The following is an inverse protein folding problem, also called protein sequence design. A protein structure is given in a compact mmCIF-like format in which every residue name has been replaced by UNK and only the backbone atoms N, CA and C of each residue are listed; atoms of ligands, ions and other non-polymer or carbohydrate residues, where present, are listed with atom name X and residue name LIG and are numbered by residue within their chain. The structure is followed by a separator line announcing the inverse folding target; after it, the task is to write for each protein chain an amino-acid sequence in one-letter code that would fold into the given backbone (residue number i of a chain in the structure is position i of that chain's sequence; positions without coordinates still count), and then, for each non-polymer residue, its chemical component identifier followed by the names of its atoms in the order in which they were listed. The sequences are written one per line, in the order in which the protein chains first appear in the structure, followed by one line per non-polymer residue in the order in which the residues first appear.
data_IF_432283799487
#
_entry.id   IF_432283799487
#
_cell.length_a   1.000
_cell.length_b   1.000
_cell.length_c   1.000
_cell.angle_alpha   90.00
_cell.angle_beta   90.00
_cell.angle_gamma   90.00
#
_symmetry.space_group_name_H-M   'P 1'
#
loop_
_entity.id
_entity.type
_entity.pdbx_description
1 polymer ?
#
# COMPACT_ATOMS: atom_id res chain seq x y z
N UNK A 1 -8.86 -6.95 -5.06
CA UNK A 1 -8.94 -8.25 -4.14
C UNK A 1 -9.59 -8.08 -2.63
N UNK A 2 -10.18 -9.08 -2.10
CA UNK A 2 -10.62 -8.57 -0.89
C UNK A 2 -10.19 -9.67 0.24
N UNK A 3 -9.97 -9.27 1.38
CA UNK A 3 -9.03 -9.95 2.09
C UNK A 3 -10.07 -9.89 3.77
N UNK A 4 -9.84 -10.36 4.59
CA UNK A 4 -10.45 -10.34 5.85
C UNK A 4 -9.43 -11.09 7.26
N UNK A 5 -8.80 -10.26 7.83
CA UNK A 5 -7.97 -10.76 9.00
C UNK A 5 -8.75 -10.84 10.54
N UNK A 6 -9.00 -11.85 10.41
CA UNK A 6 -9.53 -12.77 12.14
C UNK A 6 -8.63 -12.95 13.39
N UNK A 7 -8.70 -12.17 14.31
CA UNK A 7 -7.79 -12.41 15.29
C UNK A 7 -8.70 -13.13 16.26
N UNK A 8 -8.43 -14.36 17.24
CA UNK A 8 -8.77 -15.17 18.31
C UNK A 8 -9.75 -13.83 19.44
N UNK A 9 -9.03 -12.44 19.27
CA UNK A 9 -9.35 -11.61 21.05
C UNK A 9 -9.25 -10.41 19.74
N UNK A 10 -9.86 -9.24 20.63
CA UNK A 10 -9.77 -7.92 20.18
C UNK A 10 -8.10 -7.19 20.31
N UNK A 11 -7.58 -7.58 19.27
CA UNK A 11 -6.19 -6.96 19.40
C UNK A 11 -5.71 -5.74 18.07
N UNK A 12 -4.60 -4.78 18.77
CA UNK A 12 -4.14 -3.75 17.81
C UNK A 12 -3.36 -4.62 16.88
N UNK A 13 -3.54 -4.63 15.30
CA UNK A 13 -2.91 -4.93 14.43
C UNK A 13 -2.35 -3.84 13.42
N UNK A 14 -1.33 -3.55 12.74
CA UNK A 14 -0.50 -2.93 11.47
C UNK A 14 -0.39 -3.88 10.56
N UNK A 15 -0.24 -3.14 8.98
CA UNK A 15 0.11 -3.62 8.11
C UNK A 15 1.58 -3.03 7.50
N UNK A 16 2.37 -4.26 7.48
CA UNK A 16 3.91 -3.38 6.61
C UNK A 16 3.48 -4.07 5.14
N UNK A 17 3.95 -3.51 4.36
CA UNK A 17 4.45 -4.00 2.85
C UNK A 17 5.97 -4.37 2.84
N UNK A 18 5.79 -5.10 1.41
CA UNK A 18 7.99 -5.49 1.44
C UNK A 18 7.67 -5.39 -0.19
N UNK A 19 8.53 -4.90 -0.94
CA UNK A 19 8.61 -4.81 -2.14
C UNK A 19 9.88 -5.44 -2.89
N UNK A 20 9.72 -6.47 -3.72
CA UNK A 20 10.57 -7.83 -3.98
C UNK A 20 11.47 -7.13 -5.40
N UNK A 21 10.51 -6.12 -6.06
CA UNK A 21 11.21 -5.39 -6.89
C UNK A 21 10.92 -3.81 -6.57
N UNK A 22 11.11 -3.28 -5.61
CA UNK A 22 11.88 -1.92 -5.37
C UNK A 22 12.33 -0.72 -6.20
N UNK A 23 13.59 -1.66 -6.54
CA UNK A 23 14.53 -1.23 -7.31
C UNK A 23 13.82 -1.42 -8.93
N UNK A 24 13.23 -1.56 -9.16
CA UNK A 24 12.71 -1.53 -10.80
C UNK A 24 11.20 0.02 -11.07
N UNK A 25 11.03 0.42 -9.91
CA UNK A 25 9.94 1.60 -9.63
C UNK A 25 9.62 2.87 -10.49
N UNK A 26 9.06 2.97 -11.15
CA UNK A 26 8.77 4.10 -11.70
C UNK A 26 7.73 5.30 -11.49
N UNK A 27 8.11 6.29 -10.59
CA UNK A 27 7.29 7.10 -10.36
C UNK A 27 6.31 8.02 -11.27
N UNK A 28 4.99 8.02 -11.77
CA UNK A 28 4.55 8.78 -12.77
C UNK A 28 4.59 10.19 -12.25
N UNK A 29 5.30 10.90 -11.92
CA UNK A 29 4.87 11.94 -11.46
C UNK A 29 4.20 13.24 -12.60
N UNK A 30 3.27 13.98 -11.55
CA UNK A 30 1.86 14.92 -12.15
C UNK A 30 0.86 13.55 -13.05
N UNK A 31 0.82 12.40 -12.90
CA UNK A 31 -0.23 11.49 -13.06
C UNK A 31 -1.33 11.59 -11.47
N UNK A 32 -2.63 11.03 -11.67
CA UNK A 32 -3.24 10.81 -10.86
C UNK A 32 -3.31 9.09 -11.06
N UNK A 33 -3.17 8.53 -9.86
CA UNK A 33 -3.88 7.22 -9.34
C UNK A 33 -4.31 6.68 -8.19
N UNK A 34 -5.61 6.05 -8.54
CA UNK A 34 -6.56 6.04 -7.43
C UNK A 34 -7.37 6.97 -6.95
N UNK A 35 -7.15 8.11 -7.43
CA UNK A 35 -8.18 9.46 -7.02
C UNK A 35 -6.63 10.45 -6.24
N UNK A 36 -5.65 10.07 -6.49
CA UNK A 36 -4.43 10.52 -5.51
C UNK A 36 -3.28 11.29 -6.61
N UNK A 37 -2.74 12.35 -6.58
CA UNK A 37 -1.81 13.01 -7.56
C UNK A 37 -0.84 12.40 -7.07
N UNK A 38 0.22 11.99 -8.02
CA UNK A 38 1.80 11.30 -7.74
C UNK A 38 2.33 12.31 -7.58
N UNK A 39 3.29 12.74 -6.78
CA UNK A 39 4.55 13.26 -6.20
C UNK A 39 5.94 12.68 -6.47
N UNK A 40 7.10 13.28 -6.69
CA UNK A 40 8.11 12.70 -7.00
C UNK A 40 8.84 11.61 -5.63
N UNK A 41 7.80 11.90 -4.44
CA UNK A 41 8.17 11.16 -2.96
C UNK A 41 6.85 10.30 -3.05
N UNK A 42 6.10 9.65 -3.97
CA UNK A 42 5.22 9.46 -3.90
C UNK A 42 5.49 7.73 -3.69
N UNK A 43 5.14 6.82 -2.65
CA UNK A 43 5.59 5.85 -2.90
C UNK A 43 4.75 4.54 -3.47
N UNK A 44 5.83 3.48 -4.63
CA UNK A 44 5.06 3.51 -5.82
C UNK A 44 6.30 1.94 -5.21
N UNK A 45 5.39 0.43 -5.88
CA UNK A 45 6.05 -0.64 -6.08
C UNK A 45 5.96 -0.51 -7.12
N UNK A 46 7.20 -1.30 -7.64
CA UNK A 46 7.98 -1.81 -9.04
C UNK A 46 7.06 -3.07 -9.81
N UNK A 47 7.10 -2.73 -11.06
CA UNK A 47 6.67 -3.90 -11.70
C UNK A 47 7.59 -5.05 -12.89
N UNK A 48 8.27 -4.92 -11.94
CA UNK A 48 10.00 -5.47 -12.67
C UNK A 48 10.47 -4.97 -13.88
N UNK A 49 11.55 -5.81 -14.48
CA UNK A 49 12.18 -5.24 -15.32
C UNK A 49 12.16 -6.23 -16.84
N UNK A 50 11.94 -5.67 -18.03
CA UNK A 50 12.40 -6.44 -19.52
C UNK A 50 13.57 -5.85 -20.07
N UNK A 51 13.89 -6.76 -20.76
CA UNK A 51 15.31 -6.51 -21.01
C UNK A 51 16.27 -5.16 -20.30
N UNK A 52 16.52 -5.58 -19.61
CA UNK A 52 17.17 -4.30 -18.06
C UNK A 52 16.07 -3.26 -18.07
N UNK A 53 15.28 -2.71 -18.87
CA UNK A 53 14.59 -1.54 -18.72
C UNK A 53 13.22 -1.86 -17.78
N UNK A 54 12.86 -0.44 -17.05
CA UNK A 54 11.82 -0.32 -15.93
C UNK A 54 11.09 -0.91 -16.52
N UNK A 55 10.07 -1.30 -15.96
CA UNK A 55 8.41 -1.63 -17.13
C UNK A 55 7.21 -0.54 -16.34
N UNK A 56 7.90 -0.17 -14.99
CA UNK A 56 6.93 0.91 -14.64
C UNK A 56 6.32 0.22 -12.87
N UNK A 57 5.71 0.87 -12.42
CA UNK A 57 5.23 0.98 -11.31
C UNK A 57 3.43 0.94 -11.09
N UNK A 58 3.25 0.66 -9.38
CA UNK A 58 1.98 0.38 -9.42
C UNK A 58 1.90 0.92 -8.00
N UNK A 59 0.64 2.04 -7.34
CA UNK A 59 -0.31 1.73 -6.07
C UNK A 59 -1.26 1.23 -5.46
N UNK A 60 -0.93 0.99 -4.24
CA UNK A 60 -2.06 0.13 -3.96
C UNK A 60 -2.49 0.74 -3.21
N UNK A 61 -4.18 1.11 -2.71
CA UNK A 61 -4.61 1.11 -1.36
C UNK A 61 -5.72 0.49 -0.76
N UNK A 62 -6.04 0.11 0.42
CA UNK A 62 -7.16 -0.39 0.52
C UNK A 62 -8.47 0.35 0.68
N UNK A 63 -9.68 -0.14 0.14
CA UNK A 63 -11.00 0.52 0.05
C UNK A 63 -12.04 0.07 0.61
N UNK A 64 -12.96 0.46 1.28
CA UNK A 64 -13.99 -0.61 1.67
C UNK A 64 -13.43 -0.69 3.08
N UNK A 65 -13.09 0.08 3.82
CA UNK A 65 -12.37 -0.53 5.13
C UNK A 65 -13.51 -0.99 6.44
N UNK A 66 -13.59 -2.20 6.62
CA UNK A 66 -14.35 -2.31 8.11
C UNK A 66 -13.23 -3.01 9.19
N UNK A 67 -13.90 -2.66 10.16
CA UNK A 67 -13.05 -2.90 11.40
C UNK A 67 -14.13 -3.33 12.55
N UNK A 68 -14.35 -4.36 12.96
CA UNK A 68 -16.09 -5.41 13.17
C UNK A 68 -17.07 -4.75 13.14
N UNK A 69 -16.78 -5.38 11.65
CA UNK A 69 -18.19 -4.73 10.82
C UNK A 69 -18.51 -3.04 10.73
N UNK A 70 -17.55 -2.51 11.24
CA UNK A 70 -17.87 -1.07 11.58
C UNK A 70 -17.11 -0.33 10.66
N UNK A 71 -17.63 0.86 9.55
CA UNK A 71 -17.09 1.65 8.31
C UNK A 71 -16.23 2.79 8.45
N UNK A 72 -16.68 3.30 10.12
CA UNK A 72 -16.85 4.46 9.89
C UNK A 72 -15.11 4.42 10.83
N UNK A 73 -14.15 4.49 9.81
CA UNK A 73 -12.47 4.49 10.77
C UNK A 73 -11.78 5.48 9.93
N UNK A 74 -10.66 5.70 11.36
CA UNK A 74 -9.58 6.29 10.66
C UNK A 74 -8.88 5.55 10.07
N UNK A 75 -7.72 6.34 9.25
CA UNK A 75 -6.56 5.86 8.44
C UNK A 75 -5.33 6.11 9.73
N UNK A 76 -4.22 4.93 9.90
CA UNK A 76 -2.92 5.58 10.70
C UNK A 76 -2.05 5.29 9.56
N UNK A 77 -0.87 6.15 9.79
CA UNK A 77 0.63 5.26 9.43
C UNK A 77 1.45 6.14 10.60
N UNK A 78 2.62 5.66 10.86
CA UNK A 78 3.66 5.30 11.50
C UNK A 78 4.75 4.98 10.76
N UNK A 79 5.78 5.59 11.00
CA UNK A 79 7.01 5.88 10.61
C UNK A 79 8.53 5.50 11.37
N UNK A 80 8.08 4.92 12.63
CA UNK A 80 8.63 4.72 13.31
C UNK A 80 8.78 3.53 14.32
N UNK A 81 8.07 2.62 13.61
CA UNK A 81 7.31 1.15 14.07
C UNK A 81 6.59 1.30 15.33
N UNK A 82 5.78 2.57 14.98
CA UNK A 82 4.37 2.32 15.95
C UNK A 82 4.44 3.12 17.17
N UNK A 83 5.75 3.96 17.31
CA UNK A 83 5.37 4.60 18.45
C UNK A 83 5.05 6.44 18.26
N UNK A 84 4.63 6.34 17.44
CA UNK A 84 4.17 7.89 16.70
C UNK A 84 3.17 7.42 15.62
N UNK A 85 1.79 8.04 15.26
CA UNK A 85 0.85 7.60 14.76
C UNK A 85 0.04 9.35 13.70
N UNK A 86 -0.20 9.23 12.48
CA UNK A 86 -0.30 10.55 11.98
C UNK A 86 -1.67 9.71 11.22
N UNK A 87 -2.63 10.87 11.19
CA UNK A 87 -3.84 10.55 10.24
C UNK A 87 -3.64 10.55 9.17
N UNK A 88 -4.03 9.95 8.15
CA UNK A 88 -4.24 9.31 6.92
C UNK A 88 -5.38 9.92 5.99
N UNK A 89 -5.31 10.39 4.86
CA UNK A 89 -6.82 10.40 3.95
C UNK A 89 -7.50 9.01 3.24
N UNK A 90 -6.55 7.83 3.41
CA UNK A 90 -6.75 6.77 2.53
C UNK A 90 -5.58 5.42 3.73
N UNK A 91 -5.73 4.06 3.62
CA UNK A 91 -4.80 3.24 3.94
C UNK A 91 -3.94 2.79 2.42
N UNK A 92 -3.12 3.36 2.13
CA UNK A 92 -2.02 3.46 1.73
C UNK A 92 -0.84 2.54 1.90
N UNK A 93 -0.91 1.37 0.70
CA UNK A 93 0.08 0.14 1.62
C UNK A 93 1.66 0.65 1.04
N UNK A 94 1.48 1.89 0.24
CA UNK A 94 3.07 1.94 -0.54
C UNK A 94 3.73 2.33 0.63
N UNK A 95 3.13 3.43 1.65
CA UNK A 95 3.48 3.60 2.93
C UNK A 95 4.19 3.22 3.81
N UNK A 96 3.88 1.97 3.76
CA UNK A 96 4.15 1.08 4.87
C UNK A 96 5.21 -0.02 4.03
N UNK A 97 6.04 0.31 3.19
CA UNK A 97 7.08 -0.34 2.37
C UNK A 97 8.19 0.02 2.68
N UNK A 98 8.90 0.61 4.00
CA UNK A 98 10.20 0.66 4.65
C UNK A 98 9.64 -0.29 5.89
N UNK A 99 11.13 -0.99 6.33
CA UNK A 99 10.67 -1.92 7.62
C UNK A 99 10.24 -1.27 8.59
N UNK A 100 10.55 -0.08 8.82
CA UNK A 100 9.79 0.63 10.31
C UNK A 100 8.35 1.69 10.04
N UNK A 101 8.03 0.97 8.87
CA UNK A 101 7.13 1.73 8.07
C UNK A 101 5.54 0.97 8.74
N UNK A 102 4.60 1.75 9.23
CA UNK A 102 3.61 0.76 9.31
C UNK A 102 2.20 1.25 9.35
N UNK A 103 0.96 0.94 8.67
CA UNK A 103 -0.49 1.53 8.20
C UNK A 103 -1.42 0.24 9.04
N UNK A 104 -2.82 0.80 9.83
CA UNK A 104 -3.53 0.92 10.42
C UNK A 104 -4.61 1.31 10.11
N UNK A 105 -5.57 1.23 10.98
CA UNK A 105 -7.29 1.75 11.50
C UNK A 105 -6.96 1.99 12.37
N UNK A 106 -8.22 3.18 12.92
CA UNK A 106 -8.06 4.09 14.03
C UNK A 106 -9.32 4.15 14.14
N UNK A 107 -10.45 4.66 15.59
CA UNK A 107 -11.83 5.21 15.54
C UNK A 107 -11.33 6.67 14.78
N UNK A 108 -12.38 7.14 14.06
CA UNK A 108 -12.52 8.80 13.88
C UNK A 108 -11.91 9.33 14.63
N UNK A 109 -11.28 10.77 13.45
CA UNK A 109 -10.32 11.22 14.76
C UNK A 109 -9.64 11.16 15.71
N UNK A 110 -9.37 9.99 16.19
CA UNK A 110 -8.13 9.52 17.13
C UNK A 110 -7.00 8.66 16.83
N UNK A 111 -5.66 9.24 17.06
CA UNK A 111 -4.45 8.79 16.28
C UNK A 111 -3.84 7.16 17.28
N UNK A 112 -4.48 6.56 17.63
CA UNK A 112 -4.10 5.45 18.32
C UNK A 112 -5.02 4.59 17.51
N UNK A 113 -3.62 3.26 17.14
CA UNK A 113 -4.71 2.11 16.81
C UNK A 113 -5.71 1.23 17.23
N UNK A 114 -6.90 1.21 16.47
CA UNK A 114 -8.09 0.78 17.17
C UNK A 114 -7.93 -0.84 17.39
N UNK A 115 -8.40 -1.45 18.84
CA UNK A 115 -8.34 -2.74 18.69
C UNK A 115 -9.75 -3.72 18.51
N UNK A 116 -9.19 -4.45 17.02
CA UNK A 116 -10.48 -5.29 16.86
C UNK A 116 -10.14 -6.72 16.95
N UNK A 117 -11.12 -7.46 16.40
CA UNK A 117 -11.76 -8.62 16.08
C UNK A 117 -11.29 -9.33 15.18
N UNK A 118 -11.86 -8.52 13.70
CA UNK A 118 -11.87 -8.42 12.14
C UNK A 118 -11.59 -7.13 11.79
N UNK A 119 -10.69 -7.02 10.77
CA UNK A 119 -10.27 -6.51 9.99
C UNK A 119 -10.28 -6.87 8.73
N UNK A 120 -11.04 -6.05 7.77
CA UNK A 120 -11.38 -6.44 6.55
C UNK A 120 -11.44 -4.90 5.58
N UNK A 121 -11.20 -5.61 4.22
CA UNK A 121 -11.27 -4.64 3.18
C UNK A 121 -10.80 -5.05 1.54
N UNK A 122 -11.22 -4.27 0.43
CA UNK A 122 -10.39 -4.50 -0.91
C UNK A 122 -9.32 -3.82 -1.00
N UNK A 123 -8.43 -4.66 -1.63
CA UNK A 123 -7.05 -4.12 -1.91
C UNK A 123 -7.17 -3.65 -3.42
N UNK A 124 -6.83 -2.64 -4.15
CA UNK A 124 -7.11 -2.05 -4.67
C UNK A 124 -5.61 -1.38 -5.90
N UNK A 125 -5.25 -2.35 -7.00
CA UNK A 125 -3.96 -1.51 -7.33
C UNK A 125 -4.32 -0.75 -8.78
N UNK A 126 -3.35 0.34 -8.93
CA UNK A 126 -3.44 0.74 -10.24
C UNK A 126 -2.26 0.37 -10.78
N UNK A 127 -1.54 0.13 -11.81
CA UNK A 127 -0.38 -0.29 -12.46
C UNK A 127 -0.17 0.74 -13.23
N UNK A 128 1.02 1.56 -13.67
CA UNK A 128 1.58 2.42 -14.63
C UNK A 128 2.07 1.68 -15.15
N UNK A 129 2.55 1.68 -16.82
CA UNK A 129 3.66 1.13 -17.83
C UNK A 129 4.66 2.72 -18.02
N UNK A 130 5.47 2.65 -17.98
CA UNK A 130 6.68 3.28 -18.55
C UNK A 130 6.28 3.64 -19.69
N UNK A 131 7.13 4.82 -20.14
CA UNK A 131 6.99 5.58 -21.65
C UNK A 131 7.59 4.27 -22.57
N UNK A 132 6.82 4.28 -23.57
CA UNK A 132 6.96 3.36 -24.63
C UNK A 132 8.50 3.44 -25.04
N UNK A 133 9.55 4.67 -25.80
CA UNK A 133 10.34 4.81 -25.69
C UNK A 133 11.38 4.25 -24.70
N UNK A 134 11.27 3.81 -23.76
CA UNK A 134 12.08 2.97 -22.69
C UNK A 134 11.96 1.54 -22.39
N UNK A 135 10.90 1.07 -23.67
CA UNK A 135 10.39 -0.27 -23.67
C UNK A 135 10.58 -1.30 -24.74
N UNK A 136 10.79 -2.19 -25.03
CA UNK A 136 10.54 -2.45 -26.95
C UNK A 136 9.53 -3.69 -26.66
N UNK A 137 8.31 -2.91 -27.36
CA UNK A 137 6.92 -2.80 -27.40
C UNK A 137 6.84 -3.81 -28.40
N UNK A 138 7.67 -4.26 -29.32
CA UNK A 138 7.59 -5.56 -29.87
C UNK A 138 8.04 -6.73 -29.74
N UNK A 139 8.27 -6.85 -28.40
CA UNK A 139 7.97 -7.99 -27.09
C UNK A 139 7.11 -8.56 -26.50
N UNK A 140 6.65 -8.94 -25.88
CA UNK A 140 5.47 -9.37 -24.92
C UNK A 140 6.34 -8.57 -23.71
N UNK A 141 5.85 -8.08 -22.83
CA UNK A 141 5.91 -7.63 -21.57
C UNK A 141 5.40 -7.62 -20.65
N UNK A 142 6.11 -8.97 -19.79
CA UNK A 142 5.15 -9.10 -18.85
C UNK A 142 5.35 -8.57 -17.23
N UNK A 143 4.50 -8.31 -16.87
CA UNK A 143 4.29 -7.16 -15.55
C UNK A 143 4.42 -8.02 -14.26
N UNK A 144 5.62 -7.96 -13.30
CA UNK A 144 6.14 -8.83 -13.14
C UNK A 144 6.68 -7.92 -11.49
N UNK A 145 5.08 -7.35 -10.74
CA UNK A 145 5.29 -6.99 -9.43
C UNK A 145 5.17 -7.55 -8.51
N UNK A 146 5.54 -7.45 -7.40
CA UNK A 146 5.87 -8.46 -6.34
C UNK A 146 6.02 -7.99 -5.00
N UNK A 147 4.53 -7.34 -4.16
CA UNK A 147 4.46 -7.24 -3.00
C UNK A 147 4.00 -7.88 -1.98
N UNK A 148 4.78 -8.01 -0.66
CA UNK A 148 4.02 -8.87 0.05
C UNK A 148 3.38 -8.20 1.18
N UNK A 149 2.07 -8.07 2.09
CA UNK A 149 1.92 -7.85 3.17
C UNK A 149 1.91 -8.29 3.91
N UNK A 150 2.44 -8.16 5.44
CA UNK A 150 2.77 -8.69 6.43
C UNK A 150 1.69 -7.64 7.64
N UNK A 151 1.45 -8.81 8.50
CA UNK A 151 0.57 -8.61 9.89
C UNK A 151 1.59 -8.27 11.18
N UNK A 152 1.41 -7.43 11.64
CA UNK A 152 2.30 -6.60 12.55
C UNK A 152 1.40 -6.81 14.26
N UNK A 153 1.96 -7.22 15.29
CA UNK A 153 0.83 -7.10 16.42
C UNK A 153 1.26 -5.87 17.06
N UNK A 154 0.26 -4.97 17.79
CA UNK A 154 1.19 -3.94 18.22
C UNK A 154 1.21 -4.15 19.96
#
# INVERSE_FOLDING_TARGET
MSFVLTCDASTRVALRTFDARAGSAVVPVGKVLLGVPVASNTPVFGLGTAEGKKIGGYVSIIKEVTADDNTAVGYLHSADSGKTWVSRPNLDLGQASLPQHLVTVSSPGVKAPLAVKSFSGTISIQAVVNKASELNLAHVINLDGQATIQVVYL
#
